data_IF_831229695425
#
_entry.id   IF_831229695425
#
_cell.length_a   1.000
_cell.length_b   1.000
_cell.length_c   1.000
_cell.angle_alpha   90.00
_cell.angle_beta   90.00
_cell.angle_gamma   90.00
#
_symmetry.space_group_name_H-M   'P 1'
#
loop_
_entity.id
_entity.type
_entity.pdbx_description
1 polymer ?
#
# COMPACT_ATOMS: atom_id res chain seq x y z
N UNK A 1 -18.78 2.29 -39.78
CA UNK A 1 -17.31 1.50 -39.64
C UNK A 1 -16.86 2.49 -38.13
N UNK A 2 -16.98 1.95 -36.73
CA UNK A 2 -16.64 2.79 -35.85
C UNK A 2 -15.91 1.47 -35.05
N UNK A 3 -14.61 1.39 -35.06
CA UNK A 3 -14.16 0.23 -34.08
C UNK A 3 -13.31 0.73 -33.14
N UNK A 4 -13.43 1.00 -31.49
CA UNK A 4 -12.97 0.66 -30.43
C UNK A 4 -11.59 1.82 -30.62
N UNK A 5 -10.94 2.66 -29.63
CA UNK A 5 -10.13 3.15 -29.01
C UNK A 5 -10.46 3.65 -27.09
N UNK A 6 -11.02 2.96 -26.40
CA UNK A 6 -10.94 2.81 -25.38
C UNK A 6 -10.11 2.60 -24.24
N UNK A 7 -9.60 1.32 -24.70
CA UNK A 7 -8.52 0.53 -23.52
C UNK A 7 -7.26 0.54 -23.09
N UNK A 8 -6.53 1.79 -23.82
CA UNK A 8 -5.29 2.13 -23.15
C UNK A 8 -4.76 2.94 -22.69
N UNK A 9 -6.17 3.90 -22.25
CA UNK A 9 -6.06 4.82 -20.94
C UNK A 9 -5.68 4.24 -19.31
N UNK A 10 -6.27 2.64 -19.45
CA UNK A 10 -6.69 2.62 -17.97
C UNK A 10 -5.31 1.70 -17.29
N UNK A 11 -4.17 1.49 -17.65
CA UNK A 11 -2.84 0.97 -17.56
C UNK A 11 -2.03 1.79 -17.13
N UNK A 12 -2.04 2.93 -17.93
CA UNK A 12 -0.94 4.05 -17.60
C UNK A 12 -1.75 4.77 -16.22
N UNK A 13 -2.03 4.47 -15.34
CA UNK A 13 -3.01 5.45 -14.51
C UNK A 13 -2.55 5.03 -13.54
N UNK A 14 -2.77 3.13 -13.13
CA UNK A 14 -2.49 2.41 -12.50
C UNK A 14 -1.54 2.85 -11.73
N UNK A 15 -0.45 2.48 -12.97
CA UNK A 15 1.39 2.65 -12.79
C UNK A 15 1.45 4.25 -11.93
N UNK A 16 0.87 5.25 -11.91
CA UNK A 16 0.98 6.32 -11.60
C UNK A 16 0.81 6.25 -9.82
N UNK A 17 -0.50 5.70 -9.20
CA UNK A 17 -0.86 5.77 -7.98
C UNK A 17 0.14 4.72 -7.18
N UNK A 18 0.95 3.66 -7.32
CA UNK A 18 1.42 3.31 -6.84
C UNK A 18 2.92 4.09 -6.15
N UNK A 19 3.48 4.94 -7.55
CA UNK A 19 4.22 5.88 -7.29
C UNK A 19 4.02 6.71 -5.69
N UNK A 20 3.14 7.33 -5.82
CA UNK A 20 2.73 8.32 -4.71
C UNK A 20 2.98 8.11 -3.05
N UNK A 21 2.98 6.63 -2.98
CA UNK A 21 3.38 6.18 -1.64
C UNK A 21 4.58 5.62 -1.10
N UNK A 22 5.36 5.43 -2.02
CA UNK A 22 6.89 5.09 -1.93
C UNK A 22 7.59 6.06 -1.16
N UNK A 23 7.50 7.42 -1.51
CA UNK A 23 8.00 8.74 -1.64
C UNK A 23 8.69 9.45 -0.55
N UNK A 24 8.68 8.65 0.68
CA UNK A 24 8.83 9.20 2.46
C UNK A 24 10.21 8.38 2.68
N UNK A 25 11.65 8.41 2.43
CA UNK A 25 12.50 7.45 2.55
C UNK A 25 13.78 7.88 2.92
N UNK A 26 13.53 9.55 3.15
CA UNK A 26 14.91 10.38 3.46
C UNK A 26 14.45 10.69 4.46
N UNK A 27 14.71 10.13 6.14
CA UNK A 27 14.81 10.65 7.56
C UNK A 27 15.65 10.12 7.98
N UNK A 28 16.71 10.38 8.19
CA UNK A 28 17.78 9.87 9.80
C UNK A 28 19.02 9.08 9.11
N UNK A 29 19.88 10.05 8.56
CA UNK A 29 21.38 9.21 8.72
C UNK A 29 21.73 9.60 9.96
N UNK A 30 21.55 8.12 10.90
CA UNK A 30 22.17 8.61 11.88
C UNK A 30 24.02 8.56 11.88
N UNK A 31 24.80 8.74 12.62
CA UNK A 31 25.80 8.98 12.67
C UNK A 31 27.08 7.96 12.39
N UNK A 32 27.88 7.95 11.75
CA UNK A 32 28.82 7.18 11.01
C UNK A 32 30.00 6.72 12.42
N UNK A 33 29.63 6.07 13.20
CA UNK A 33 30.31 4.85 13.44
C UNK A 33 31.09 4.35 12.97
N UNK A 34 32.44 4.49 11.88
CA UNK A 34 33.31 3.88 11.29
C UNK A 34 34.39 4.56 11.35
N UNK A 35 35.82 3.16 12.06
CA UNK A 35 37.23 3.29 11.81
C UNK A 35 37.89 2.33 11.75
N UNK A 36 38.44 1.97 10.91
CA UNK A 36 39.17 2.04 9.59
C UNK A 36 39.53 0.42 8.94
N UNK A 37 39.48 0.21 8.03
CA UNK A 37 39.76 -0.78 6.92
C UNK A 37 39.35 -0.98 5.74
N UNK A 38 39.59 -0.82 4.68
CA UNK A 38 38.98 0.14 3.22
C UNK A 38 38.26 -0.70 3.11
N UNK A 39 37.49 0.11 2.66
CA UNK A 39 35.52 0.04 2.69
C UNK A 39 35.49 -1.26 1.66
N UNK A 40 34.85 -2.32 1.94
CA UNK A 40 34.41 -3.28 1.31
C UNK A 40 33.57 -2.67 -0.27
N UNK A 41 33.82 -3.30 -0.81
CA UNK A 41 33.17 -2.99 -2.83
C UNK A 41 32.01 -2.95 -2.23
N UNK A 42 31.39 -4.27 -1.76
CA UNK A 42 29.70 -3.98 -1.97
C UNK A 42 29.40 -3.10 -0.69
N UNK A 43 30.09 -2.55 0.46
CA UNK A 43 29.53 -1.00 1.55
C UNK A 43 29.30 0.21 0.27
N UNK A 44 30.62 0.24 -0.67
CA UNK A 44 30.91 1.73 -1.53
C UNK A 44 29.49 1.65 -2.36
N UNK A 45 29.34 0.32 -2.83
CA UNK A 45 27.74 -0.06 -3.72
C UNK A 45 26.81 0.58 -2.89
N UNK A 46 26.46 0.25 -1.90
CA UNK A 46 25.38 0.37 -1.07
C UNK A 46 25.38 2.07 -0.84
N UNK A 47 26.60 2.49 -0.06
CA UNK A 47 26.60 4.35 -0.37
C UNK A 47 26.20 5.10 -1.66
N UNK A 48 26.87 4.32 -2.87
CA UNK A 48 26.41 4.80 -3.88
C UNK A 48 24.89 4.47 -4.03
N UNK A 49 24.43 3.62 -3.99
CA UNK A 49 22.82 3.22 -4.24
C UNK A 49 22.06 4.26 -3.46
N UNK A 50 22.31 4.84 -2.57
CA UNK A 50 21.78 5.21 -1.50
C UNK A 50 21.71 6.80 -2.07
N UNK A 51 22.91 7.15 -2.30
CA UNK A 51 23.24 8.16 -3.33
C UNK A 51 22.16 8.82 -4.21
N UNK A 52 22.32 7.73 -5.20
CA UNK A 52 21.39 7.89 -6.44
C UNK A 52 19.94 8.29 -6.08
N UNK A 53 19.75 6.90 -5.29
CA UNK A 53 18.21 7.08 -4.63
C UNK A 53 17.56 8.39 -4.25
N UNK A 54 18.90 9.06 -3.37
CA UNK A 54 18.56 10.37 -2.92
C UNK A 54 18.36 11.69 -3.82
N UNK A 55 19.19 11.16 -4.89
CA UNK A 55 19.18 12.29 -5.92
C UNK A 55 18.13 12.04 -7.11
N UNK A 56 17.03 10.94 -6.95
CA UNK A 56 16.21 10.65 -7.99
C UNK A 56 16.98 10.27 -8.88
N UNK A 57 18.03 9.88 -9.14
CA UNK A 57 18.62 8.98 -10.22
C UNK A 57 18.49 7.67 -10.28
N UNK A 58 17.38 7.61 -10.70
CA UNK A 58 16.79 6.04 -10.47
C UNK A 58 16.96 4.81 -11.41
N UNK A 59 17.74 5.15 -12.76
CA UNK A 59 18.33 4.66 -13.61
C UNK A 59 20.06 4.44 -13.12
N UNK A 60 20.83 5.10 -12.65
CA UNK A 60 21.74 4.91 -12.16
C UNK A 60 21.83 4.12 -10.77
N UNK A 61 20.74 4.47 -9.77
CA UNK A 61 21.02 3.13 -8.44
C UNK A 61 20.23 1.93 -9.20
N UNK A 62 19.51 1.70 -10.11
CA UNK A 62 19.33 0.46 -10.36
C UNK A 62 20.55 0.08 -11.14
N UNK A 63 21.22 0.42 -11.89
CA UNK A 63 23.01 0.53 -12.55
C UNK A 63 23.69 -0.38 -11.27
N UNK A 64 23.50 0.76 -10.34
CA UNK A 64 24.09 0.19 -9.09
C UNK A 64 23.67 -1.34 -8.41
N UNK A 65 22.47 -1.20 -7.87
CA UNK A 65 22.09 -2.49 -7.28
C UNK A 65 21.72 -3.74 -8.27
N UNK A 66 21.89 -3.76 -9.32
CA UNK A 66 22.02 -4.86 -10.58
C UNK A 66 23.85 -5.35 -10.38
N UNK A 67 24.49 -4.48 -9.76
CA UNK A 67 26.36 -4.94 -9.29
C UNK A 67 26.07 -5.23 -8.06
N UNK A 68 24.91 -4.94 -7.09
CA UNK A 68 24.91 -4.96 -5.62
C UNK A 68 24.96 -6.35 -5.02
N UNK A 69 25.50 -7.10 -4.92
CA UNK A 69 24.95 -8.89 -3.98
C UNK A 69 24.81 -8.55 -2.79
N UNK A 70 23.61 -8.38 -2.45
CA UNK A 70 23.43 -8.14 -0.50
C UNK A 70 23.72 -9.28 0.01
N UNK A 71 23.75 -10.18 -0.58
CA UNK A 71 24.65 -11.44 0.81
C UNK A 71 26.12 -11.19 1.06
N UNK A 72 26.72 -10.49 0.47
CA UNK A 72 28.33 -9.75 0.28
C UNK A 72 28.06 -8.50 1.62
N UNK A 73 26.77 -7.77 2.13
CA UNK A 73 26.74 -7.32 3.13
C UNK A 73 26.37 -7.50 4.82
N UNK A 74 26.06 -7.64 5.35
CA UNK A 74 25.70 -8.43 6.53
C UNK A 74 25.17 -7.19 7.72
N UNK A 75 23.79 -7.80 8.33
CA UNK A 75 23.41 -7.42 9.72
C UNK A 75 22.01 -6.12 9.09
N UNK A 76 21.90 -4.98 9.15
CA UNK A 76 21.22 -3.94 8.58
C UNK A 76 21.27 -3.47 7.32
N UNK A 77 22.80 -3.00 6.60
CA UNK A 77 23.32 -2.92 5.68
C UNK A 77 22.62 -4.14 4.68
N UNK A 78 22.57 -5.14 4.69
CA UNK A 78 21.99 -6.12 4.24
C UNK A 78 20.40 -6.06 3.51
N UNK A 79 20.05 -5.77 5.15
CA UNK A 79 18.24 -5.67 4.88
C UNK A 79 18.17 -4.19 4.10
N UNK A 80 18.75 -3.17 4.38
CA UNK A 80 18.76 -2.06 3.62
C UNK A 80 18.78 -2.13 1.92
N UNK A 81 19.85 -3.18 1.77
CA UNK A 81 20.35 -3.18 0.19
C UNK A 81 18.78 -3.95 -0.37
N UNK A 82 18.40 -5.08 0.09
CA UNK A 82 17.05 -5.88 -0.12
C UNK A 82 15.87 -4.65 -0.35
N UNK A 83 15.53 -3.86 0.68
CA UNK A 83 14.42 -3.08 0.57
C UNK A 83 14.55 -2.01 -0.74
N UNK A 84 16.32 -1.30 -1.00
CA UNK A 84 16.23 -0.44 -1.86
C UNK A 84 16.43 -1.48 -3.47
N UNK A 85 16.72 -2.23 -3.14
CA UNK A 85 16.36 -3.16 -4.80
C UNK A 85 15.11 -3.28 -4.89
N UNK A 86 13.97 -4.23 -4.14
CA UNK A 86 12.59 -4.58 -4.07
C UNK A 86 12.11 -2.93 -4.65
N UNK A 87 12.60 -1.96 -3.75
CA UNK A 87 11.65 -0.67 -4.37
C UNK A 87 12.15 -0.68 -5.82
N UNK A 88 13.26 -0.51 -6.15
CA UNK A 88 13.65 -0.21 -7.46
C UNK A 88 13.01 -1.26 -8.61
N UNK A 89 13.12 -2.24 -8.37
CA UNK A 89 12.42 -3.51 -9.33
C UNK A 89 10.82 -2.97 -9.20
N UNK A 90 10.21 -2.88 -8.02
CA UNK A 90 8.38 -2.20 -7.77
C UNK A 90 8.46 -0.88 -9.18
N UNK A 91 9.21 -0.38 -9.13
CA UNK A 91 9.19 1.09 -10.14
C UNK A 91 9.11 0.65 -11.27
N UNK A 92 10.14 -0.34 -11.38
CA UNK A 92 9.97 -0.68 -13.41
C UNK A 92 9.00 -1.52 -13.28
N UNK A 93 7.73 -1.74 -12.43
CA UNK A 93 6.90 -3.07 -12.71
C UNK A 93 7.02 -4.30 -12.83
N UNK A 94 8.59 -4.40 -12.14
CA UNK A 94 8.99 -6.08 -11.65
C UNK A 94 8.52 -6.11 -10.66
N UNK A 95 7.06 -7.03 -10.07
CA UNK A 95 7.24 -6.81 -9.08
C UNK A 95 7.47 -8.03 -8.51
N UNK A 96 7.95 -9.10 -9.02
CA UNK A 96 8.00 -10.27 -8.80
C UNK A 96 9.25 -10.37 -8.09
N UNK A 97 10.25 -9.91 -8.43
CA UNK A 97 12.01 -9.31 -8.02
C UNK A 97 11.66 -8.66 -6.53
N UNK A 98 10.93 -7.56 -6.80
CA UNK A 98 10.22 -6.50 -5.95
C UNK A 98 9.75 -7.47 -4.28
N UNK A 99 8.99 -8.34 -4.34
CA UNK A 99 8.40 -9.04 -3.62
C UNK A 99 9.55 -10.29 -3.20
N UNK A 100 10.57 -10.77 -3.59
CA UNK A 100 11.22 -11.45 -3.52
C UNK A 100 12.40 -11.12 -2.41
N UNK A 101 12.70 -9.61 -2.89
CA UNK A 101 13.93 -8.75 -1.91
C UNK A 101 13.11 -8.37 -0.47
N UNK A 102 11.83 -8.15 -0.71
CA UNK A 102 10.72 -7.48 0.37
C UNK A 102 10.73 -8.61 1.33
N UNK A 103 10.26 -9.76 1.14
CA UNK A 103 10.38 -10.91 1.86
C UNK A 103 11.62 -11.63 2.63
N UNK A 104 13.09 -11.42 1.74
CA UNK A 104 13.94 -11.46 2.73
C UNK A 104 14.05 -10.50 3.91
N UNK A 105 13.69 -9.22 3.79
CA UNK A 105 13.52 -8.01 4.90
C UNK A 105 12.55 -8.43 5.96
N UNK A 106 11.29 -8.83 5.55
CA UNK A 106 10.57 -9.33 6.56
C UNK A 106 10.72 -10.87 7.24
N UNK A 107 11.62 -11.88 6.78
CA UNK A 107 12.02 -12.79 7.46
C UNK A 107 13.13 -12.85 8.17
N UNK A 108 13.78 -11.14 8.39
CA UNK A 108 14.64 -10.94 9.32
C UNK A 108 14.33 -9.42 9.78
N UNK A 109 13.10 -9.50 10.54
CA UNK A 109 12.69 -7.75 11.61
C UNK A 109 13.37 -7.33 12.17
N UNK A 110 14.79 -8.10 13.38
CA UNK A 110 15.28 -7.61 13.74
C UNK A 110 16.39 -6.89 13.47
N UNK A 111 16.45 -6.88 12.27
CA UNK A 111 17.32 -6.36 11.48
C UNK A 111 16.76 -4.80 10.79
N UNK A 112 15.53 -4.55 11.04
CA UNK A 112 14.69 -3.42 10.44
C UNK A 112 14.51 -1.88 11.45
N UNK A 113 14.99 -1.14 11.16
CA UNK A 113 14.76 0.19 11.77
C UNK A 113 13.22 -0.04 12.12
N UNK A 114 12.87 0.66 13.74
CA UNK A 114 11.22 0.18 14.40
C UNK A 114 10.62 0.87 13.78
N UNK A 115 9.09 0.44 13.51
CA UNK A 115 8.48 0.92 12.69
C UNK A 115 8.36 0.31 11.23
N UNK A 116 9.47 0.05 10.36
CA UNK A 116 9.57 -0.39 9.19
C UNK A 116 9.21 -1.53 8.75
N UNK A 117 8.99 -2.26 9.65
CA UNK A 117 8.05 -3.76 9.26
C UNK A 117 6.83 -3.60 8.91
N UNK A 118 6.05 -2.55 9.38
CA UNK A 118 4.80 -2.75 9.71
C UNK A 118 4.39 -1.46 7.83
N UNK A 119 5.28 -0.80 7.58
CA UNK A 119 5.37 -0.24 6.73
C UNK A 119 5.70 -0.96 5.30
N UNK A 120 6.82 -1.82 5.64
CA UNK A 120 7.24 -2.71 4.57
C UNK A 120 6.05 -4.10 4.25
N UNK A 121 5.35 -4.33 5.69
CA UNK A 121 4.63 -5.56 5.70
C UNK A 121 2.90 -4.52 4.58
N UNK A 122 2.84 -3.41 4.46
CA UNK A 122 1.78 -2.53 4.00
C UNK A 122 1.90 -2.90 2.70
N UNK A 123 3.62 -2.38 2.23
CA UNK A 123 3.76 -2.10 0.90
C UNK A 123 3.68 -3.43 0.04
N UNK A 124 4.41 -4.51 0.47
CA UNK A 124 4.32 -6.18 -0.01
C UNK A 124 2.67 -6.41 0.08
N UNK A 125 1.83 -6.19 0.75
CA UNK A 125 0.35 -6.02 0.70
C UNK A 125 -0.33 -5.36 -0.87
N UNK A 126 0.27 -3.84 -0.65
CA UNK A 126 -0.48 -3.19 -2.02
C UNK A 126 0.00 -4.07 -3.38
N UNK A 127 1.51 -4.40 -3.18
CA UNK A 127 2.02 -5.06 -4.15
C UNK A 127 1.30 -6.45 -5.12
N UNK A 128 1.00 -7.51 -4.03
CA UNK A 128 0.29 -8.64 -3.71
C UNK A 128 -1.04 -8.15 -4.32
N UNK A 129 -1.99 -7.30 -3.91
CA UNK A 129 -3.13 -6.74 -4.13
C UNK A 129 -2.95 -6.27 -5.78
N UNK A 130 -2.42 -5.70 -5.95
CA UNK A 130 -1.82 -5.07 -7.61
C UNK A 130 -1.97 -6.16 -8.78
N UNK A 131 -1.33 -7.37 -8.02
CA UNK A 131 -1.02 -8.36 -8.84
C UNK A 131 -2.18 -9.47 -8.83
N UNK A 132 -3.33 -9.23 -8.05
CA UNK A 132 -4.27 -9.85 -7.33
C UNK A 132 -4.69 -10.87 -6.79
N UNK A 133 -3.48 -11.09 -5.62
CA UNK A 133 -2.89 -12.16 -5.04
C UNK A 133 -3.97 -11.98 -3.66
N UNK A 134 -5.16 -11.84 -3.40
CA UNK A 134 -5.79 -10.76 -1.83
C UNK A 134 -5.94 -11.47 -1.10
N UNK A 135 -5.73 -13.25 -1.50
CA UNK A 135 -5.30 -13.66 -0.01
C UNK A 135 -3.59 -13.20 0.71
N UNK A 136 -2.52 -13.35 -0.19
CA UNK A 136 -1.81 -12.74 0.63
C UNK A 136 -1.14 -11.47 0.63
N UNK A 137 -2.09 -10.84 -0.31
CA UNK A 137 -2.03 -9.26 0.63
C UNK A 137 -2.97 -9.01 2.37
N UNK A 138 -3.71 -9.92 1.96
CA UNK A 138 -4.30 -10.18 3.61
C UNK A 138 -3.68 -10.36 4.78
N UNK A 139 -2.84 -11.63 4.11
CA UNK A 139 -1.58 -12.19 4.93
C UNK A 139 -0.66 -11.09 5.33
N UNK A 140 -0.47 -10.36 4.80
CA UNK A 140 0.49 -9.48 5.04
C UNK A 140 -0.26 -8.37 5.45
N UNK A 141 -1.45 -8.23 5.37
CA UNK A 141 -2.21 -6.71 6.62
C UNK A 141 -2.65 -7.29 7.89
N UNK A 142 -2.87 -8.58 8.06
CA UNK A 142 -3.20 -8.92 9.44
C UNK A 142 -2.07 -9.29 9.93
N UNK A 143 -0.68 -9.52 9.82
CA UNK A 143 0.55 -9.57 10.14
C UNK A 143 0.99 -8.14 10.24
N UNK A 144 0.54 -7.16 9.78
CA UNK A 144 0.65 -6.02 10.11
C UNK A 144 -0.39 -5.34 10.91
N UNK A 145 -1.61 -5.53 10.96
CA UNK A 145 -2.81 -5.06 12.04
C UNK A 145 -1.83 -5.91 13.81
N UNK A 146 -1.78 -7.05 13.88
CA UNK A 146 -0.95 -8.25 14.86
C UNK A 146 0.67 -7.00 15.72
N UNK A 147 1.26 -6.50 14.43
CA UNK A 147 1.87 -5.49 15.32
C UNK A 147 2.03 -3.76 15.71
N UNK A 148 0.55 -3.83 15.84
CA UNK A 148 -0.14 -2.82 16.68
C UNK A 148 0.62 -1.81 16.23
N UNK A 149 0.93 -1.61 14.66
CA UNK A 149 1.74 -0.39 14.07
C UNK A 149 0.74 1.05 14.16
N UNK A 150 1.15 1.86 14.81
CA UNK A 150 0.07 2.95 15.04
C UNK A 150 -0.14 3.92 13.70
N UNK A 151 1.37 3.89 13.40
CA UNK A 151 1.52 4.92 12.24
C UNK A 151 1.37 5.05 10.79
N UNK A 152 0.59 3.88 10.54
CA UNK A 152 0.23 3.87 9.46
C UNK A 152 -0.95 4.24 8.58
N UNK A 153 -2.05 4.81 9.49
CA UNK A 153 -3.11 5.45 9.24
C UNK A 153 -3.89 4.26 8.70
N UNK A 154 -5.31 5.71 8.38
CA UNK A 154 -6.32 4.62 7.42
C UNK A 154 -5.87 3.42 6.46
N UNK A 155 -4.56 3.60 5.50
CA UNK A 155 -4.67 3.33 4.31
C UNK A 155 -4.89 1.63 3.99
N UNK A 156 -3.77 1.17 5.23
CA UNK A 156 -4.12 -0.49 5.32
C UNK A 156 -5.61 -1.08 5.10
N UNK A 157 -6.24 -0.17 6.41
CA UNK A 157 -7.48 -0.97 6.97
C UNK A 157 -8.49 -0.23 5.43
N UNK A 158 -8.55 0.59 4.40
CA UNK A 158 -8.98 0.79 3.26
C UNK A 158 -8.57 -0.92 2.84
N UNK A 159 -7.39 -0.61 2.54
CA UNK A 159 -6.60 -2.01 1.44
C UNK A 159 -7.32 -3.71 2.03
N UNK A 160 -7.42 -3.28 3.34
CA UNK A 160 -7.73 -4.88 3.90
C UNK A 160 -9.25 -5.02 3.70
N UNK A 161 -9.88 -3.64 3.65
CA UNK A 161 -11.14 -4.16 3.13
C UNK A 161 -11.83 -4.15 2.09
N UNK A 162 -11.14 -3.74 1.19
CA UNK A 162 -10.82 -3.90 -0.52
C UNK A 162 -10.87 -5.27 -1.10
N UNK A 163 -9.51 -6.13 -0.37
CA UNK A 163 -8.93 -7.34 -0.38
C UNK A 163 -9.87 -8.66 0.24
N UNK A 164 -10.65 -8.03 1.24
CA UNK A 164 -11.86 -8.99 1.99
C UNK A 164 -13.06 -9.06 1.32
N UNK A 165 -13.26 -8.16 0.42
CA UNK A 165 -14.29 -7.79 -0.73
C UNK A 165 -14.38 -9.18 -2.09
N UNK A 166 -12.68 -8.74 -2.68
CA UNK A 166 -12.40 -9.35 -3.82
C UNK A 166 -12.44 -10.92 -3.50
N UNK A 167 -12.33 -11.88 -1.84
CA UNK A 167 -12.02 -13.25 -1.38
C UNK A 167 -13.47 -13.02 -1.02
N UNK A 168 -14.77 -12.16 -1.21
CA UNK A 168 -16.00 -12.52 -0.67
C UNK A 168 -16.15 -13.08 0.93
N UNK A 169 -15.17 -12.27 1.41
CA UNK A 169 -15.48 -11.85 3.13
C UNK A 169 -16.07 -10.61 3.42
N UNK A 170 -17.60 -10.30 3.23
CA UNK A 170 -18.21 -8.92 3.49
C UNK A 170 -18.01 -8.72 4.65
N UNK A 171 -18.29 -9.44 5.43
CA UNK A 171 -18.29 -8.91 6.77
C UNK A 171 -17.04 -8.28 7.62
N UNK A 172 -15.47 -9.10 7.36
CA UNK A 172 -14.32 -8.78 7.54
C UNK A 172 -14.24 -7.41 6.47
N UNK A 173 -14.71 -7.42 5.16
CA UNK A 173 -14.47 -6.34 4.46
C UNK A 173 -15.43 -4.40 5.29
N UNK A 174 -16.70 -5.19 5.52
CA UNK A 174 -17.08 -3.86 5.84
C UNK A 174 -16.04 -3.59 7.23
N UNK A 175 -15.49 -4.46 8.65
CA UNK A 175 -15.32 -4.37 9.52
C UNK A 175 -13.84 -3.35 9.27
N UNK A 176 -13.31 -3.63 8.33
CA UNK A 176 -11.93 -3.02 8.13
C UNK A 176 -12.78 -1.85 7.13
N UNK A 177 -13.34 -1.57 6.26
CA UNK A 177 -13.71 -0.59 5.75
C UNK A 177 -14.47 0.71 7.05
N UNK A 178 -15.10 0.27 7.80
CA UNK A 178 -15.43 1.21 8.94
C UNK A 178 -14.11 1.63 9.79
N UNK A 179 -13.55 0.62 10.32
CA UNK A 179 -12.11 1.12 10.68
C UNK A 179 -11.37 2.26 9.55
N UNK A 180 -11.48 1.52 8.50
CA UNK A 180 -10.88 2.66 7.70
C UNK A 180 -11.21 4.13 7.65
N UNK A 181 -12.21 3.98 7.48
CA UNK A 181 -13.50 5.47 7.45
C UNK A 181 -13.02 6.10 8.33
N UNK A 182 -13.09 5.67 9.50
CA UNK A 182 -13.50 6.33 11.25
C UNK A 182 -11.72 6.94 11.30
N UNK A 183 -10.33 6.04 10.50
CA UNK A 183 -9.33 7.11 10.66
C UNK A 183 -9.47 8.04 9.95
N UNK A 184 -9.65 7.83 8.69
CA UNK A 184 -9.77 9.10 7.65
C UNK A 184 -10.50 10.27 8.73
N UNK A 185 -11.57 10.45 8.86
CA UNK A 185 -12.13 11.37 9.77
C UNK A 185 -11.46 11.85 10.67
N UNK A 186 -11.21 11.08 11.89
CA UNK A 186 -10.61 11.28 12.98
C UNK A 186 -9.21 12.25 12.50
N UNK A 187 -8.50 12.16 11.58
CA UNK A 187 -7.20 12.30 10.94
C UNK A 187 -7.70 14.06 9.90
N UNK A 188 -8.94 14.27 10.05
CA UNK A 188 -9.73 15.21 9.10
C UNK A 188 -9.04 14.83 7.83
N UNK A 189 -9.34 13.56 7.45
CA UNK A 189 -9.38 13.68 5.44
C UNK A 189 -10.75 13.44 5.26
N UNK A 190 -10.75 14.11 4.10
CA UNK A 190 -12.04 13.95 3.37
C UNK A 190 -12.08 11.97 3.05
N UNK A 191 -12.86 11.62 3.40
CA UNK A 191 -13.45 9.96 3.26
C UNK A 191 -13.89 10.21 1.81
N UNK A 192 -13.57 8.94 1.31
CA UNK A 192 -13.84 8.65 -0.92
C UNK A 192 -14.65 8.15 -0.83
N UNK A 193 -15.54 8.74 -2.11
CA UNK A 193 -16.45 8.31 -2.77
C UNK A 193 -16.80 7.18 -2.65
N UNK A 194 -15.41 6.39 -3.50
CA UNK A 194 -15.27 4.94 -3.67
C UNK A 194 -15.20 4.14 -2.65
N UNK A 195 -14.92 4.37 -1.44
CA UNK A 195 -14.71 3.83 -0.01
C UNK A 195 -15.90 3.45 0.46
N UNK A 196 -16.95 4.99 0.54
CA UNK A 196 -18.63 5.18 0.63
C UNK A 196 -19.05 4.18 -0.54
N UNK A 197 -19.26 4.45 -1.44
CA UNK A 197 -19.88 3.18 -2.69
C UNK A 197 -19.89 1.72 -1.87
N UNK A 198 -18.70 1.38 -1.87
CA UNK A 198 -17.97 0.15 -1.24
C UNK A 198 -18.55 -0.33 -0.07
N UNK A 199 -19.10 0.29 0.62
CA UNK A 199 -19.46 -0.01 2.17
C UNK A 199 -21.08 0.06 1.57
N UNK A 200 -21.81 1.04 0.85
CA UNK A 200 -23.05 0.45 0.54
C UNK A 200 -23.32 -0.47 0.08
N UNK A 201 -22.48 -0.68 -1.04
CA UNK A 201 -22.98 -1.97 -1.78
C UNK A 201 -22.76 -3.25 -0.99
N UNK A 202 -21.60 -3.57 0.32
CA UNK A 202 -22.02 -4.56 1.01
C UNK A 202 -22.66 -4.29 1.76
N UNK A 203 -22.94 -2.91 2.34
CA UNK A 203 -24.53 -3.15 3.44
C UNK A 203 -25.55 -3.24 2.57
N UNK A 204 -26.04 -3.48 1.38
CA UNK A 204 -27.11 -3.75 0.72
C UNK A 204 -27.20 -5.36 0.45
N UNK A 205 -26.24 -5.84 0.08
CA UNK A 205 -25.71 -7.40 -0.17
C UNK A 205 -25.78 -8.38 0.92
N UNK A 206 -25.75 -7.26 2.25
CA UNK A 206 -26.05 -8.18 4.15
C UNK A 206 -27.29 -7.96 3.80
N UNK A 207 -28.11 -7.20 3.58
CA UNK A 207 -29.81 -7.06 3.48
C UNK A 207 -29.37 -5.87 5.17
N UNK A 208 -28.23 -5.43 4.77
CA UNK A 208 -28.49 -4.23 6.02
C UNK A 208 -28.61 -2.88 5.53
N UNK A 209 -30.22 -2.74 5.11
CA UNK A 209 -30.80 -1.07 4.90
C UNK A 209 -30.82 0.13 5.77
N UNK A 210 -30.14 -0.23 7.16
CA UNK A 210 -30.09 1.35 7.79
C UNK A 210 -29.00 1.25 7.84
N UNK A 211 -27.90 0.88 7.92
CA UNK A 211 -26.50 1.16 7.45
C UNK A 211 -25.86 1.48 6.48
N UNK A 212 -27.04 0.87 5.22
CA UNK A 212 -27.07 1.64 4.07
C UNK A 212 -27.29 2.76 3.77
N UNK A 213 -28.54 3.04 4.06
CA UNK A 213 -29.29 4.36 4.35
C UNK A 213 -28.28 5.22 4.95
N UNK A 214 -28.07 4.96 5.98
CA UNK A 214 -27.04 6.27 6.56
C UNK A 214 -25.14 6.53 5.71
N UNK A 215 -25.07 5.31 5.32
CA UNK A 215 -23.94 5.71 4.22
C UNK A 215 -24.06 6.54 3.09
N UNK A 216 -25.49 6.46 2.37
CA UNK A 216 -26.08 7.05 1.56
C UNK A 216 -26.44 8.69 1.44
N UNK A 217 -26.60 8.95 2.87
CA UNK A 217 -26.74 9.77 3.40
C UNK A 217 -25.53 11.01 3.07
N UNK A 218 -24.43 9.87 3.76
CA UNK A 218 -23.05 10.63 3.89
C UNK A 218 -22.44 10.87 2.32
N UNK A 219 -23.17 10.15 1.71
CA UNK A 219 -22.34 10.04 -0.08
C UNK A 219 -22.79 11.58 -0.59
N UNK A 220 -24.61 11.78 -0.45
CA UNK A 220 -25.18 12.95 -0.68
C UNK A 220 -24.62 14.22 0.42
N UNK A 221 -24.26 14.21 1.35
CA UNK A 221 -23.73 15.20 1.82
C UNK A 221 -22.38 15.78 1.34
N UNK A 222 -21.23 14.82 1.18
CA UNK A 222 -20.21 14.98 0.73
C UNK A 222 -19.98 14.97 -0.62
N UNK A 223 -20.90 14.45 -1.45
CA UNK A 223 -20.24 14.39 -3.03
C UNK A 223 -22.15 14.30 -3.37
N UNK A 224 -23.06 15.68 -3.52
CA UNK A 224 -24.22 15.97 -3.85
C UNK A 224 -24.41 15.44 -5.21
N UNK A 225 -25.06 14.34 -5.66
CA UNK A 225 -25.82 14.41 -7.02
C UNK A 225 -27.14 13.62 -6.65
N UNK A 226 -27.55 14.02 -8.26
CA UNK A 226 -29.55 13.51 -8.10
C UNK A 226 -28.87 11.84 -8.22
N UNK A 227 -27.94 11.14 -8.15
CA UNK A 227 -27.99 9.57 -8.48
C UNK A 227 -27.96 9.42 -6.85
N UNK A 228 -27.40 9.89 -5.88
CA UNK A 228 -27.42 9.91 -4.35
C UNK A 228 -28.87 10.24 -3.99
N UNK A 229 -29.55 11.35 -4.28
CA UNK A 229 -30.89 11.07 -3.79
C UNK A 229 -31.95 10.20 -4.25
N UNK A 230 -31.67 9.97 -5.20
CA UNK A 230 -32.61 8.58 -6.04
C UNK A 230 -32.37 7.48 -5.03
N UNK A 231 -31.07 6.78 -5.09
CA UNK A 231 -30.49 5.47 -3.98
C UNK A 231 -31.26 5.70 -2.94
N UNK A 232 -31.26 7.26 -1.85
CA UNK A 232 -31.76 6.71 -0.84
C UNK A 232 -33.36 7.21 -0.94
N UNK A 233 -34.02 7.68 -1.63
CA UNK A 233 -35.27 7.35 -1.46
C UNK A 233 -35.49 5.82 -1.78
N UNK A 234 -34.90 5.40 -2.89
CA UNK A 234 -35.30 3.80 -2.72
C UNK A 234 -34.91 2.87 -1.61
N UNK A 235 -33.82 3.52 -0.86
CA UNK A 235 -33.68 2.38 -0.17
C UNK A 235 -33.86 2.83 1.28
N UNK A 236 -34.57 4.26 1.89
CA UNK A 236 -35.41 4.08 2.60
C UNK A 236 -36.68 3.53 2.08
N UNK A 237 -37.33 3.56 1.74
CA UNK A 237 -38.92 2.73 1.25
C UNK A 237 -38.13 0.70 1.31
N UNK A 238 -37.18 0.56 1.22
CA UNK A 238 -36.97 -0.93 1.25
C UNK A 238 -36.33 -0.88 2.87
N UNK A 239 -36.28 -0.25 3.87
CA UNK A 239 -35.70 -0.40 5.54
C UNK A 239 -37.61 -0.09 6.21
N UNK A 240 -38.22 0.46 5.77
CA UNK A 240 -39.43 0.18 6.11
C UNK A 240 -40.17 -1.16 5.70
#
# INVERSE_FOLDING_TARGET
MHHIRIHTRSIAARRRAVLAMLGCWLALAAPAWGLPGGEDAAARLLERLETDMAAGRFDEAMATAEALQPAALEGPDRARAHQMIGFLHARRGDYATALANYAWSLEHPELLPAGLEGRLRYTVAQLEFALGRFEAALDQLEAWQALGSPDAGFGPYILMGQAYFKVRDYADAIRSLEAGVALARAEGAVVREDWLTLLHHLYVEQQRWGEAVGVLERLADLYPSDRYQAMLASAKARRG
#
